data_IF_611099563222
#
_entry.id   IF_611099563222
#
_cell.length_a   1.000
_cell.length_b   1.000
_cell.length_c   1.000
_cell.angle_alpha   90.00
_cell.angle_beta   90.00
_cell.angle_gamma   90.00
#
_symmetry.space_group_name_H-M   'P 1'
#
loop_
_entity.id
_entity.type
_entity.pdbx_description
1 polymer ?
#
# COMPACT_ATOMS: atom_id res chain seq x y z
N UNK A 1 -0.17 -45.27 -69.65
CA UNK A 1 -0.86 -44.65 -69.38
C UNK A 1 -1.26 -44.76 -68.35
N UNK A 2 -0.17 -44.37 -67.09
CA UNK A 2 -1.42 -44.20 -65.60
C UNK A 2 -1.03 -42.93 -64.71
N UNK A 3 -1.57 -41.87 -64.91
CA UNK A 3 -1.43 -40.60 -64.05
C UNK A 3 -1.40 -40.77 -62.25
N UNK A 4 -0.32 -40.74 -62.04
CA UNK A 4 -0.70 -40.53 -60.42
C UNK A 4 -0.60 -38.85 -60.52
N UNK A 5 -1.86 -38.21 -59.72
CA UNK A 5 -2.33 -37.00 -59.52
C UNK A 5 -1.93 -36.86 -57.72
N UNK A 6 -0.52 -36.33 -57.80
CA UNK A 6 0.25 -35.81 -56.08
C UNK A 6 -1.23 -34.67 -55.83
N UNK A 7 -1.65 -34.85 -55.06
CA UNK A 7 -2.25 -33.75 -54.50
C UNK A 7 -0.88 -33.25 -53.33
N UNK A 8 -0.62 -31.83 -53.47
CA UNK A 8 0.12 -31.27 -52.40
C UNK A 8 -0.55 -30.69 -51.42
N UNK A 9 -0.70 -30.84 -50.30
CA UNK A 9 -1.71 -30.49 -49.29
C UNK A 9 -0.64 -29.56 -48.58
N UNK A 10 -1.33 -28.39 -48.83
CA UNK A 10 -0.35 -26.72 -48.52
C UNK A 10 -0.91 -27.26 -46.74
N UNK A 11 -0.06 -26.92 -45.85
CA UNK A 11 -0.65 -26.85 -44.42
C UNK A 11 0.03 -24.98 -44.49
N UNK A 12 -1.34 -24.71 -43.46
CA UNK A 12 -1.19 -23.47 -43.14
C UNK A 12 -1.08 -23.54 -41.92
N UNK A 13 0.74 -23.09 -41.51
CA UNK A 13 0.67 -22.97 -40.60
C UNK A 13 0.08 -21.48 -39.73
N UNK A 14 -0.99 -21.31 -39.12
CA UNK A 14 -1.53 -20.17 -38.43
C UNK A 14 -0.50 -20.11 -37.43
N UNK A 15 0.19 -18.67 -37.39
CA UNK A 15 1.06 -18.39 -36.33
C UNK A 15 0.44 -17.50 -35.81
N UNK A 16 0.23 -18.10 -34.38
CA UNK A 16 -0.96 -17.38 -33.55
C UNK A 16 0.37 -16.59 -32.89
N UNK A 17 0.34 -15.39 -33.72
CA UNK A 17 0.71 -14.09 -33.00
C UNK A 17 0.35 -14.06 -31.31
N UNK A 18 0.86 -15.22 -30.66
CA UNK A 18 0.87 -14.53 -29.00
C UNK A 18 0.65 -13.01 -28.81
N UNK A 19 -0.48 -12.43 -29.07
CA UNK A 19 -0.98 -11.01 -28.53
C UNK A 19 -0.53 -11.00 -27.17
N UNK A 20 0.12 -10.29 -26.64
CA UNK A 20 0.90 -10.42 -25.15
C UNK A 20 -0.71 -9.50 -24.97
N UNK A 21 -1.33 -10.04 -24.02
CA UNK A 21 -2.44 -9.19 -23.49
C UNK A 21 -1.79 -8.34 -22.57
N UNK A 22 -1.58 -6.89 -23.17
CA UNK A 22 -1.98 -5.85 -22.08
C UNK A 22 -2.41 -5.94 -20.93
N UNK A 23 -2.58 -6.06 -19.48
CA UNK A 23 -3.03 -5.49 -18.42
C UNK A 23 -2.64 -4.68 -17.93
N UNK A 24 -4.05 -3.53 -17.89
CA UNK A 24 -4.05 -2.60 -16.96
C UNK A 24 -4.18 -2.84 -15.37
N UNK A 25 -3.82 -2.63 -14.38
CA UNK A 25 -4.05 -2.55 -13.05
C UNK A 25 -4.38 -1.14 -12.23
N UNK A 26 -5.31 -0.77 -11.85
CA UNK A 26 -4.98 0.64 -11.65
C UNK A 26 -5.71 0.81 -9.82
N UNK A 27 -4.92 1.25 -9.14
CA UNK A 27 -4.98 1.09 -7.83
C UNK A 27 -4.79 2.46 -7.37
N UNK A 28 -6.09 2.74 -6.37
CA UNK A 28 -5.80 4.05 -5.27
C UNK A 28 -5.83 3.73 -3.81
N UNK A 29 -5.08 5.00 -3.35
CA UNK A 29 -4.72 4.55 -2.17
C UNK A 29 -4.58 5.50 -1.06
N UNK A 30 -4.71 5.52 0.33
CA UNK A 30 -4.60 6.83 1.14
C UNK A 30 -4.88 6.19 2.65
N UNK A 31 -4.48 6.90 3.72
CA UNK A 31 -4.50 6.32 5.03
C UNK A 31 -5.31 8.57 5.74
N UNK A 32 -4.97 7.55 7.04
CA UNK A 32 -5.58 9.12 8.09
C UNK A 32 -6.91 9.57 7.30
N UNK A 33 -7.87 8.97 7.86
CA UNK A 33 -9.44 8.90 7.82
C UNK A 33 -10.10 9.58 8.90
N UNK A 34 -10.16 11.07 9.19
CA UNK A 34 -11.13 11.23 10.22
C UNK A 34 -12.36 12.16 9.54
N UNK A 35 -13.44 11.88 9.29
CA UNK A 35 -13.99 12.55 8.51
C UNK A 35 -14.53 13.76 9.12
N UNK A 36 -14.79 13.94 10.87
CA UNK A 36 -14.89 15.13 11.38
C UNK A 36 -13.96 15.95 11.53
N UNK A 37 -12.71 15.76 11.01
CA UNK A 37 -12.41 17.24 10.44
C UNK A 37 -12.22 18.03 9.37
N UNK A 38 -12.54 16.74 8.20
CA UNK A 38 -13.09 17.43 6.88
C UNK A 38 -13.45 16.22 5.77
N UNK A 39 -14.28 16.68 5.05
CA UNK A 39 -14.63 15.65 4.32
C UNK A 39 -14.86 15.66 2.84
N UNK A 40 -14.12 17.33 2.24
CA UNK A 40 -14.48 17.81 0.82
C UNK A 40 -13.13 17.09 -0.08
N UNK A 41 -12.54 15.64 0.13
CA UNK A 41 -11.66 15.53 -0.78
C UNK A 41 -12.80 13.90 -1.16
N UNK A 42 -13.65 13.42 -0.25
CA UNK A 42 -14.29 12.14 -0.62
C UNK A 42 -15.33 12.27 -1.76
N UNK A 43 -15.82 13.84 -2.46
CA UNK A 43 -16.92 13.67 -3.53
C UNK A 43 -15.64 12.47 -4.43
N UNK A 44 -14.57 13.51 -4.48
CA UNK A 44 -13.77 13.49 -5.71
C UNK A 44 -12.88 11.61 -5.61
N UNK A 45 -12.37 11.59 -4.22
CA UNK A 45 -12.45 10.29 -4.21
C UNK A 45 -13.35 8.84 -4.56
N UNK A 46 -14.68 9.54 -4.59
CA UNK A 46 -16.02 8.40 -4.67
C UNK A 46 -16.28 8.62 -6.24
N UNK A 47 -15.82 9.45 -6.66
CA UNK A 47 -15.88 9.70 -8.51
C UNK A 47 -14.34 8.77 -8.90
N UNK A 48 -13.36 8.79 -8.37
CA UNK A 48 -12.16 7.89 -8.69
C UNK A 48 -12.23 6.66 -8.81
N UNK A 49 -12.76 6.44 -7.60
CA UNK A 49 -13.21 4.88 -7.43
C UNK A 49 -13.90 4.01 -8.44
N UNK A 50 -14.99 4.72 -9.22
CA UNK A 50 -15.37 3.75 -10.45
C UNK A 50 -14.63 3.58 -11.77
N UNK A 51 -12.81 3.96 -11.11
CA UNK A 51 -12.14 3.49 -12.65
C UNK A 51 -11.16 2.60 -11.85
N UNK A 52 -11.40 2.44 -10.76
CA UNK A 52 -10.47 1.98 -9.77
C UNK A 52 -10.48 0.11 -9.50
N UNK A 53 -9.11 -0.68 -9.65
CA UNK A 53 -9.49 -1.92 -9.55
C UNK A 53 -9.66 -2.54 -7.94
N UNK A 54 -8.76 -1.62 -7.33
CA UNK A 54 -8.59 -1.80 -5.94
C UNK A 54 -8.39 -0.32 -5.22
N UNK A 55 -9.10 -0.15 -4.01
CA UNK A 55 -8.84 0.72 -3.11
C UNK A 55 -7.77 0.17 -1.56
N UNK A 56 -6.88 0.86 -1.32
CA UNK A 56 -6.05 0.22 -0.50
C UNK A 56 -6.07 1.34 0.75
N UNK A 57 -6.58 0.99 1.75
CA UNK A 57 -6.58 2.01 3.27
C UNK A 57 -5.12 1.45 3.88
N UNK A 58 -4.86 2.79 3.73
CA UNK A 58 -2.92 2.05 4.39
C UNK A 58 -2.72 2.72 5.66
N UNK A 59 -3.84 2.37 5.93
CA UNK A 59 -3.99 2.91 8.01
C UNK A 59 -4.90 4.42 8.60
N UNK A 60 -4.27 4.06 9.97
CA UNK A 60 -5.22 5.05 10.55
C UNK A 60 -7.01 5.13 9.53
N UNK A 61 -7.55 4.18 9.62
CA UNK A 61 -8.76 3.93 8.87
C UNK A 61 -9.99 4.37 9.78
N UNK A 62 -9.36 4.62 10.63
CA UNK A 62 -10.44 5.70 12.04
C UNK A 62 -9.44 5.86 12.94
N UNK A 63 -9.89 6.91 13.60
CA UNK A 63 -9.62 7.17 14.87
C UNK A 63 -10.59 7.17 16.28
N UNK A 64 -9.67 6.28 16.97
CA UNK A 64 -10.25 5.60 17.98
C UNK A 64 -10.30 7.09 18.93
N UNK A 65 -10.80 7.78 19.66
CA UNK A 65 -10.87 8.71 20.91
C UNK A 65 -10.59 7.96 22.44
N UNK A 66 -10.27 8.87 23.45
CA UNK A 66 -10.09 8.40 24.44
C UNK A 66 -10.52 7.40 25.14
N UNK A 67 -10.69 5.68 25.27
CA UNK A 67 -10.95 4.69 26.22
C UNK A 67 -11.87 4.06 24.78
N UNK A 68 -12.37 4.45 23.53
CA UNK A 68 -12.93 3.38 22.68
C UNK A 68 -11.85 2.19 22.41
N UNK A 69 -10.48 2.37 22.03
CA UNK A 69 -10.17 1.58 22.58
C UNK A 69 -10.10 0.32 23.29
N UNK A 70 -10.92 0.58 24.61
CA UNK A 70 -10.73 -0.05 26.44
C UNK A 70 -11.88 -1.60 25.19
N UNK A 71 -12.85 -1.61 24.25
CA UNK A 71 -13.65 -2.45 24.27
C UNK A 71 -13.96 -2.84 22.82
N UNK A 72 -14.15 -3.99 22.80
CA UNK A 72 -14.64 -4.89 21.49
C UNK A 72 -16.19 -3.47 20.86
N UNK A 73 -16.97 -3.53 21.38
CA UNK A 73 -18.18 -2.63 21.47
C UNK A 73 -18.34 -1.06 20.63
N UNK A 74 -16.76 -0.34 21.62
CA UNK A 74 -16.77 1.33 21.65
C UNK A 74 -15.95 0.84 19.92
N UNK A 75 -14.86 0.01 20.30
CA UNK A 75 -14.15 0.10 19.08
C UNK A 75 -15.21 0.53 17.78
N UNK A 76 -15.84 -0.79 17.63
CA UNK A 76 -16.64 -1.11 16.46
C UNK A 76 -17.96 0.32 16.09
N UNK A 77 -18.46 0.45 17.37
CA UNK A 77 -19.18 1.61 17.15
C UNK A 77 -18.79 2.66 16.58
N UNK A 78 -16.98 3.04 16.39
CA UNK A 78 -16.30 4.20 15.53
C UNK A 78 -16.19 3.45 13.91
N UNK A 79 -16.02 2.43 14.24
CA UNK A 79 -16.31 2.14 12.71
C UNK A 79 -17.23 2.28 12.04
N UNK A 80 -18.66 1.58 12.63
CA UNK A 80 -19.91 2.01 12.42
C UNK A 80 -20.92 3.58 12.31
N UNK A 81 -19.60 4.01 13.07
CA UNK A 81 -19.98 5.73 12.84
C UNK A 81 -18.93 6.23 12.14
N UNK A 82 -18.16 5.67 11.63
CA UNK A 82 -17.14 6.58 10.27
C UNK A 82 -17.79 5.97 9.11
N UNK A 83 -17.65 4.43 8.98
CA UNK A 83 -18.33 4.38 7.69
C UNK A 83 -19.71 4.02 7.37
N UNK A 84 -20.63 4.10 8.79
CA UNK A 84 -22.11 4.13 8.41
C UNK A 84 -22.56 5.89 7.73
N UNK A 85 -21.33 6.70 7.21
CA UNK A 85 -22.11 7.83 7.16
C UNK A 85 -22.31 7.67 5.24
N UNK A 86 -23.47 8.24 4.78
CA UNK A 86 -23.79 8.11 3.22
C UNK A 86 -22.64 7.99 2.27
N UNK A 87 -21.92 8.95 2.41
CA UNK A 87 -20.75 8.97 1.15
C UNK A 87 -19.59 7.45 1.44
N UNK A 88 -19.10 6.68 2.61
CA UNK A 88 -18.75 5.85 3.07
C UNK A 88 -19.02 4.83 2.46
N UNK A 89 -20.53 4.49 2.62
CA UNK A 89 -21.23 3.60 2.02
C UNK A 89 -21.18 3.31 0.53
N UNK A 90 -21.27 4.62 -0.07
CA UNK A 90 -21.23 4.33 -1.66
C UNK A 90 -19.64 4.03 -1.57
N UNK A 91 -18.39 5.01 -1.09
CA UNK A 91 -17.41 4.51 -1.80
C UNK A 91 -17.14 2.91 -1.34
N UNK A 92 -17.63 2.26 0.02
CA UNK A 92 -17.78 1.41 -0.40
C UNK A 92 -18.56 -0.06 -0.91
N UNK A 93 -18.80 0.50 -1.70
CA UNK A 93 -19.96 -0.19 -2.64
C UNK A 93 -18.83 -0.18 -4.43
N UNK A 94 -17.63 0.36 -4.27
CA UNK A 94 -17.14 0.92 -5.59
C UNK A 94 -15.76 0.08 -4.79
N UNK A 95 -14.82 -0.33 -6.57
CA UNK A 95 -13.78 -0.87 -6.48
C UNK A 95 -13.68 -2.35 -5.26
N UNK A 96 -12.80 -2.74 -5.23
CA UNK A 96 -12.14 -3.71 -3.91
C UNK A 96 -11.41 -3.66 -3.04
N UNK A 97 -11.61 -3.09 -1.93
CA UNK A 97 -11.26 -2.79 -0.67
C UNK A 97 -10.21 -3.78 0.01
N UNK A 98 -8.88 -3.35 0.19
CA UNK A 98 -7.41 -3.88 0.44
C UNK A 98 -7.61 -2.49 2.23
N UNK A 99 -7.53 -3.09 3.29
CA UNK A 99 -6.63 -2.14 4.30
C UNK A 99 -5.37 -2.83 5.32
N UNK A 100 -4.72 -1.85 5.60
CA UNK A 100 -3.95 -2.06 7.05
C UNK A 100 -4.42 -1.45 7.54
N UNK A 101 -3.72 -1.90 8.88
CA UNK A 101 -3.97 -0.90 10.08
C UNK A 101 -2.64 -0.12 10.62
N UNK A 102 -2.92 1.16 11.36
CA UNK A 102 -1.95 2.01 12.25
C UNK A 102 -2.41 2.24 13.21
N UNK A 103 -1.34 3.02 14.16
CA UNK A 103 -1.85 3.28 15.69
C UNK A 103 -3.04 4.05 15.97
N UNK A 104 -3.80 4.24 15.18
CA UNK A 104 -5.30 5.34 15.64
C UNK A 104 -6.14 4.37 15.18
N UNK A 105 -5.95 3.49 14.44
CA UNK A 105 -6.68 2.36 14.20
C UNK A 105 -6.52 0.84 15.56
N UNK A 106 -5.10 0.76 15.91
CA UNK A 106 -4.47 -0.35 17.53
C UNK A 106 -4.67 0.68 18.23
N UNK A 107 -5.08 1.91 18.61
CA UNK A 107 -5.10 2.39 20.23
C UNK A 107 -4.85 3.63 20.44
N UNK A 108 -3.72 4.26 21.61
CA UNK A 108 -3.57 5.60 21.63
C UNK A 108 -2.23 5.83 20.73
N UNK A 109 -2.18 7.03 20.57
CA UNK A 109 -1.27 8.14 19.05
C UNK A 109 0.01 7.19 19.72
N UNK A 110 1.01 6.69 18.93
CA UNK A 110 2.12 6.45 18.25
C UNK A 110 1.87 5.01 19.28
N UNK A 111 0.92 4.13 19.78
CA UNK A 111 1.43 2.99 20.50
C UNK A 111 1.64 1.98 19.67
N UNK A 112 2.50 1.24 20.95
CA UNK A 112 3.49 -0.08 20.71
C UNK A 112 3.55 -1.04 21.82
N UNK A 113 4.22 -2.16 21.12
CA UNK A 113 3.64 -3.03 22.51
C UNK A 113 4.68 -3.01 23.56
N UNK A 114 5.23 -2.27 23.88
CA UNK A 114 6.37 -1.81 24.83
C UNK A 114 5.56 -1.30 26.53
N UNK A 115 4.19 -0.38 25.89
CA UNK A 115 3.72 0.51 26.45
C UNK A 115 2.11 0.52 26.11
N UNK A 116 1.75 -0.52 25.18
CA UNK A 116 0.16 -0.91 24.97
C UNK A 116 0.48 -2.17 25.14
N UNK A 117 -1.30 -2.70 25.65
CA UNK A 117 -1.29 -4.00 25.19
C UNK A 117 -2.74 -4.49 24.77
N UNK A 118 -3.42 -3.20 24.12
CA UNK A 118 -4.87 -3.40 23.99
C UNK A 118 -5.08 -3.59 22.50
N UNK A 119 -3.85 -4.07 22.11
CA UNK A 119 -4.10 -4.69 20.44
C UNK A 119 -4.94 -5.61 20.33
N UNK A 120 -5.13 -6.98 21.18
CA UNK A 120 -5.87 -7.92 20.80
C UNK A 120 -7.61 -7.14 20.54
N UNK A 121 -8.41 -6.28 21.31
CA UNK A 121 -9.37 -5.81 21.32
C UNK A 121 -9.70 -5.22 19.98
N UNK A 122 -8.85 -4.52 19.82
CA UNK A 122 -8.94 -3.56 18.63
C UNK A 122 -8.76 -4.43 17.24
N UNK A 123 -8.07 -5.47 17.22
CA UNK A 123 -7.50 -6.17 15.96
C UNK A 123 -8.66 -7.09 15.78
N UNK A 124 -9.51 -7.48 17.05
CA UNK A 124 -10.86 -7.93 16.73
C UNK A 124 -11.53 -7.77 16.18
N UNK A 125 -12.17 -6.28 16.23
CA UNK A 125 -12.38 -4.97 15.62
C UNK A 125 -12.13 -5.10 14.42
N UNK A 126 -11.14 -4.89 14.02
CA UNK A 126 -10.57 -4.19 12.44
C UNK A 126 -10.67 -5.84 12.00
N UNK A 127 -10.61 -7.05 11.85
CA UNK A 127 -10.61 -8.06 11.30
C UNK A 127 -11.88 -8.32 11.06
N UNK A 128 -12.75 -7.62 11.97
CA UNK A 128 -14.06 -8.36 11.77
C UNK A 128 -15.02 -7.23 11.11
N UNK A 129 -14.58 -6.10 10.85
CA UNK A 129 -14.72 -4.89 9.95
C UNK A 129 -14.32 -5.18 8.85
N UNK A 130 -13.24 -5.37 8.46
CA UNK A 130 -12.36 -5.38 7.04
C UNK A 130 -12.38 -7.32 6.19
N UNK A 131 -12.81 -7.93 7.19
CA UNK A 131 -12.72 -9.22 6.63
C UNK A 131 -12.13 -9.78 5.21
N UNK A 132 -10.62 -9.56 5.61
CA UNK A 132 -9.91 -9.97 4.60
C UNK A 132 -9.96 -11.37 4.01
N UNK A 133 -10.18 -11.30 2.75
CA UNK A 133 -10.39 -12.86 1.95
C UNK A 133 -9.47 -13.86 1.41
N UNK A 134 -8.17 -12.95 1.95
CA UNK A 134 -6.72 -13.51 1.71
C UNK A 134 -6.57 -14.19 2.95
N UNK A 135 -5.19 -15.05 3.11
CA UNK A 135 -4.61 -15.67 4.53
C UNK A 135 -3.80 -15.14 4.71
N UNK A 136 -3.89 -15.37 6.05
CA UNK A 136 -3.58 -14.43 7.45
C UNK A 136 -2.40 -15.05 8.44
N UNK A 137 -1.50 -14.91 7.79
CA UNK A 137 -0.44 -15.96 8.65
C UNK A 137 -0.39 -15.96 10.22
N UNK A 138 -0.80 -14.90 10.73
CA UNK A 138 -0.91 -14.80 12.40
C UNK A 138 -2.45 -14.40 12.69
N UNK A 139 -2.96 -15.32 13.42
CA UNK A 139 -4.43 -14.64 13.80
C UNK A 139 -4.79 -13.20 15.28
N UNK A 140 -3.44 -12.52 15.67
CA UNK A 140 -3.68 -11.67 16.47
C UNK A 140 -2.76 -10.56 15.50
N UNK A 141 -2.33 -10.77 14.82
CA UNK A 141 -1.62 -9.32 13.75
C UNK A 141 -2.79 -9.70 12.10
N UNK A 142 -2.56 -8.35 11.58
CA UNK A 142 -2.99 -7.80 10.74
C UNK A 142 -2.08 -7.53 9.44
N UNK A 143 -1.33 -9.06 8.89
CA UNK A 143 -0.55 -9.03 7.52
C UNK A 143 -1.05 -10.33 6.92
N UNK A 144 -0.96 -10.02 5.57
CA UNK A 144 -0.76 -11.33 4.14
C UNK A 144 -0.43 -10.63 3.07
N UNK A 145 -0.65 -11.42 1.76
CA UNK A 145 -0.72 -10.93 0.67
C UNK A 145 -1.89 -11.38 0.01
N UNK A 146 -2.55 -10.75 -1.15
CA UNK A 146 -2.73 -11.25 -2.07
C UNK A 146 -2.57 -11.23 -3.69
N UNK A 147 -2.93 -11.46 -4.59
CA UNK A 147 -2.58 -11.74 -6.47
C UNK A 147 -3.34 -10.62 -6.64
N UNK A 148 -3.25 -10.16 -7.79
CA UNK A 148 -3.51 -9.38 -9.06
C UNK A 148 -2.82 -9.53 -10.14
N UNK A 149 -3.75 -8.85 -11.00
CA UNK A 149 -3.30 -9.08 -12.79
C UNK A 149 -3.05 -10.52 -13.16
N UNK A 150 -3.88 -11.80 -12.42
CA UNK A 150 -3.79 -13.29 -12.92
C UNK A 150 -2.23 -13.73 -12.81
N UNK A 151 -2.20 -13.07 -11.18
CA UNK A 151 -0.56 -13.58 -10.88
C UNK A 151 0.65 -12.35 -11.37
N UNK A 152 0.82 -11.65 -12.07
CA UNK A 152 1.46 -9.98 -12.34
C UNK A 152 2.27 -9.40 -11.29
N UNK A 153 1.08 -9.47 -10.23
CA UNK A 153 0.56 -8.62 -9.13
C UNK A 153 0.71 -9.01 -7.73
N UNK A 154 1.63 -8.87 -6.80
CA UNK A 154 1.51 -9.07 -5.38
C UNK A 154 1.41 -7.71 -4.43
N UNK A 155 0.48 -7.96 -4.15
CA UNK A 155 0.26 -7.04 -2.84
C UNK A 155 0.54 -7.33 -1.70
N UNK A 156 1.20 -7.21 -0.71
CA UNK A 156 1.91 -7.61 0.62
C UNK A 156 1.40 -6.42 1.52
N UNK A 157 0.63 -6.88 2.73
CA UNK A 157 -0.28 -5.81 3.58
C UNK A 157 0.51 -6.28 4.67
N UNK A 158 1.23 -5.53 5.25
CA UNK A 158 1.95 -5.22 6.51
C UNK A 158 1.47 -4.46 7.60
N UNK A 159 2.04 -5.08 8.68
CA UNK A 159 1.28 -4.72 9.82
C UNK A 159 1.93 -3.58 11.03
N UNK A 160 2.37 -2.34 10.92
CA UNK A 160 3.11 -1.64 11.52
C UNK A 160 3.58 -1.65 13.39
N UNK A 161 2.30 -2.59 13.90
CA UNK A 161 1.71 -2.11 15.05
C UNK A 161 2.18 -3.47 15.83
N UNK A 162 1.44 -4.23 15.37
CA UNK A 162 1.15 -5.85 16.41
C UNK A 162 2.58 -5.81 17.01
N UNK A 163 3.41 -5.64 16.29
CA UNK A 163 4.92 -6.71 16.81
C UNK A 163 6.10 -5.09 17.05
N UNK A 164 5.59 -4.39 17.21
CA UNK A 164 6.05 -2.71 16.91
C UNK A 164 7.00 -2.35 18.85
N UNK A 165 8.06 -2.20 18.32
CA UNK A 165 8.57 -2.08 20.15
C UNK A 165 9.11 -0.88 19.86
N UNK A 166 9.67 0.05 20.81
CA UNK A 166 9.97 1.67 20.86
C UNK A 166 11.60 1.48 20.54
N UNK A 167 11.73 2.10 20.02
CA UNK A 167 12.98 2.58 18.74
C UNK A 167 14.14 2.56 19.72
N UNK A 168 14.27 3.07 21.14
CA UNK A 168 15.57 2.83 21.84
C UNK A 168 15.36 1.47 22.53
N UNK A 169 14.38 0.81 22.37
CA UNK A 169 14.68 -0.68 22.97
C UNK A 169 16.18 -1.44 22.44
N UNK A 170 16.94 -2.29 22.83
CA UNK A 170 18.47 -3.04 22.27
C UNK A 170 17.68 -4.04 21.37
N UNK A 171 16.08 -4.59 21.31
CA UNK A 171 15.94 -5.21 20.20
C UNK A 171 14.84 -4.54 19.31
N UNK A 172 14.77 -3.40 19.22
CA UNK A 172 13.60 -2.29 18.52
C UNK A 172 13.48 -3.23 17.20
N UNK A 173 12.25 -3.32 16.52
CA UNK A 173 11.85 -4.03 15.74
C UNK A 173 9.97 -3.30 15.49
N UNK A 174 9.98 -3.03 14.40
CA UNK A 174 8.15 -2.67 13.92
C UNK A 174 7.80 -3.95 13.73
N UNK A 175 8.15 -4.44 12.31
CA UNK A 175 7.46 -6.04 12.04
C UNK A 175 7.57 -7.13 12.64
N UNK A 176 8.58 -7.43 13.69
CA UNK A 176 9.13 -8.58 14.54
C UNK A 176 9.31 -9.75 13.44
N UNK A 177 10.38 -10.41 14.11
CA UNK A 177 11.11 -11.52 13.29
C UNK A 177 10.03 -12.57 12.60
N UNK A 178 8.86 -12.58 12.95
CA UNK A 178 7.66 -13.83 12.19
C UNK A 178 7.58 -12.98 11.07
N UNK A 179 7.15 -11.86 11.18
CA UNK A 179 6.15 -11.44 9.90
C UNK A 179 7.53 -10.92 8.69
N UNK A 180 8.83 -10.37 9.24
CA UNK A 180 9.90 -10.19 8.73
C UNK A 180 10.36 -11.76 8.23
N UNK A 181 10.33 -12.76 8.33
CA UNK A 181 10.80 -14.30 7.65
C UNK A 181 9.71 -14.60 6.60
N UNK A 182 8.56 -14.00 6.99
CA UNK A 182 6.95 -14.78 6.27
C UNK A 182 7.37 -13.25 4.66
N UNK A 183 7.94 -12.16 5.36
CA UNK A 183 7.58 -11.29 4.21
C UNK A 183 8.83 -12.12 3.18
N UNK A 184 10.03 -11.78 3.73
CA UNK A 184 10.86 -12.04 3.07
C UNK A 184 11.00 -13.64 2.32
N UNK A 185 10.72 -14.95 3.12
CA UNK A 185 10.05 -15.81 1.97
C UNK A 185 9.21 -15.65 1.42
N UNK A 186 8.12 -15.06 1.11
CA UNK A 186 7.10 -14.88 0.30
C UNK A 186 7.68 -14.32 -1.14
N UNK A 187 7.92 -13.04 -0.85
CA UNK A 187 8.90 -12.27 -1.44
C UNK A 187 10.51 -12.79 -2.87
N UNK A 188 11.01 -13.76 -2.16
CA UNK A 188 11.95 -14.34 -2.95
C UNK A 188 11.33 -15.27 -3.71
N UNK A 189 10.36 -15.74 -3.28
CA UNK A 189 10.13 -16.72 -3.69
C UNK A 189 8.31 -16.30 -4.90
N UNK A 190 8.53 -15.26 -4.94
CA UNK A 190 7.51 -15.01 -6.03
C UNK A 190 7.98 -14.46 -7.42
N UNK A 191 7.10 -15.06 -8.43
CA UNK A 191 7.29 -14.94 -9.57
C UNK A 191 6.69 -13.78 -10.30
N UNK A 192 6.00 -13.03 -9.65
CA UNK A 192 5.22 -11.79 -9.89
C UNK A 192 6.18 -10.68 -10.76
N UNK A 193 5.42 -10.11 -11.69
CA UNK A 193 6.23 -8.74 -12.40
C UNK A 193 6.67 -7.28 -11.37
N UNK A 194 5.34 -7.23 -10.28
CA UNK A 194 5.93 -6.29 -9.74
C UNK A 194 5.16 -6.45 -8.37
N UNK A 195 6.18 -6.18 -7.30
CA UNK A 195 5.60 -6.33 -5.68
C UNK A 195 5.02 -4.72 -5.14
N UNK A 196 4.00 -4.80 -4.77
CA UNK A 196 3.55 -3.54 -4.36
C UNK A 196 3.63 -3.58 -2.42
N UNK A 197 4.14 -3.40 -1.52
CA UNK A 197 4.11 -3.28 -0.42
C UNK A 197 4.03 -2.24 0.24
N UNK A 198 3.03 -2.51 0.88
CA UNK A 198 1.61 -1.54 1.80
C UNK A 198 2.10 -1.50 3.28
N UNK A 199 2.60 -0.60 3.61
CA UNK A 199 3.03 -0.11 5.35
C UNK A 199 2.43 1.04 5.55
N UNK A 200 1.98 1.47 6.71
CA UNK A 200 1.72 2.69 7.56
C UNK A 200 2.65 3.88 7.62
N UNK A 201 3.77 3.69 8.28
CA UNK A 201 4.76 4.76 8.14
C UNK A 201 5.90 4.69 7.17
N UNK A 202 6.54 5.60 6.74
CA UNK A 202 7.51 5.56 5.63
C UNK A 202 8.69 4.65 5.90
N UNK A 203 9.02 4.11 4.49
CA UNK A 203 10.84 3.46 4.32
C UNK A 203 11.71 4.68 4.02
N UNK A 204 11.29 4.97 2.92
CA UNK A 204 12.56 5.36 2.12
C UNK A 204 12.55 7.24 2.61
N UNK A 205 11.72 8.12 3.44
CA UNK A 205 12.46 9.03 3.83
C UNK A 205 13.70 9.35 4.61
N UNK A 206 14.11 9.87 4.58
CA UNK A 206 15.92 9.81 5.36
C UNK A 206 15.46 10.52 6.42
N UNK A 207 14.59 11.47 6.96
CA UNK A 207 14.74 12.49 8.16
C UNK A 207 14.18 11.33 9.39
N UNK A 208 15.21 11.35 10.18
CA UNK A 208 15.00 10.39 11.56
C UNK A 208 13.80 11.53 12.26
N UNK A 209 12.93 11.58 12.28
CA UNK A 209 11.95 12.70 12.90
C UNK A 209 10.58 12.16 12.63
N UNK A 210 9.66 11.34 13.92
CA UNK A 210 8.77 11.10 14.26
C UNK A 210 8.35 9.60 13.69
N UNK A 211 7.41 8.98 13.19
CA UNK A 211 6.99 7.91 12.96
C UNK A 211 7.69 7.93 11.63
N UNK A 212 8.73 6.55 11.26
CA UNK A 212 8.75 6.62 9.96
C UNK A 212 10.43 5.23 10.38
N UNK A 213 10.25 4.67 8.96
CA UNK A 213 11.62 3.73 9.33
C UNK A 213 13.11 3.99 9.40
N UNK A 214 13.61 5.09 8.89
CA UNK A 214 14.58 5.97 9.58
C UNK A 214 14.99 5.87 11.19
N UNK A 215 13.63 5.69 11.98
CA UNK A 215 13.96 5.16 13.13
C UNK A 215 14.42 3.71 13.75
N UNK A 216 14.43 2.93 12.93
CA UNK A 216 14.30 1.72 13.16
C UNK A 216 15.63 1.11 11.67
N UNK A 217 16.91 1.68 12.03
CA UNK A 217 18.28 1.82 10.60
C UNK A 217 18.19 0.37 10.28
N UNK A 218 18.16 -0.93 11.55
CA UNK A 218 19.03 -2.05 10.61
C UNK A 218 17.61 -2.99 10.08
N UNK A 219 16.67 -2.50 10.36
CA UNK A 219 15.06 -2.84 9.88
C UNK A 219 14.95 -2.57 8.36
N UNK A 220 14.99 -1.17 8.60
CA UNK A 220 15.34 -0.60 7.05
C UNK A 220 15.94 -0.63 6.02
N UNK A 221 17.40 -1.15 6.42
CA UNK A 221 18.46 -1.67 6.04
C UNK A 221 17.92 -3.27 5.56
N UNK A 222 17.81 -3.81 6.11
CA UNK A 222 17.19 -5.01 5.45
C UNK A 222 15.96 -5.22 4.77
N UNK A 223 14.86 -4.38 4.78
CA UNK A 223 13.90 -4.24 4.16
C UNK A 223 14.13 -3.60 2.46
N UNK A 224 15.27 -2.84 2.43
CA UNK A 224 15.39 -1.74 1.67
C UNK A 224 16.52 -2.90 0.48
N UNK A 225 17.44 -3.72 1.29
CA UNK A 225 18.14 -4.71 0.41
C UNK A 225 17.23 -5.95 -0.03
N UNK A 226 16.57 -6.09 0.68
CA UNK A 226 15.05 -7.40 0.40
C UNK A 226 14.96 -6.76 -0.79
N UNK A 227 14.35 -5.57 -0.95
CA UNK A 227 13.42 -5.25 -2.15
C UNK A 227 14.29 -4.84 -3.17
N UNK A 228 15.82 -4.40 -3.59
CA UNK A 228 16.82 -4.50 -4.21
C UNK A 228 17.15 -5.69 -4.76
N UNK A 229 16.84 -6.95 -4.20
CA UNK A 229 16.88 -8.12 -4.60
C UNK A 229 15.77 -9.00 -4.93
N UNK A 230 14.70 -8.60 -4.99
CA UNK A 230 12.95 -9.34 -4.83
C UNK A 230 13.76 -9.73 -6.71
N UNK A 231 12.52 -10.22 -6.69
CA UNK A 231 12.20 -10.32 -8.36
C UNK A 231 10.87 -10.13 -8.86
N UNK A 232 11.43 -9.11 -9.70
CA UNK A 232 10.05 -7.45 -10.30
C UNK A 232 10.13 -6.19 -9.63
N UNK A 233 9.52 -5.41 -9.67
CA UNK A 233 10.22 -4.01 -9.45
C UNK A 233 8.78 -3.98 -8.36
N UNK A 234 9.31 -3.90 -6.90
CA UNK A 234 8.96 -3.42 -5.74
C UNK A 234 8.57 -1.80 -5.62
N UNK A 235 7.27 -1.46 -5.30
CA UNK A 235 6.78 -0.31 -5.04
C UNK A 235 5.87 0.18 -3.56
N UNK A 236 6.44 0.56 -3.30
CA UNK A 236 5.93 1.00 -1.74
C UNK A 236 4.95 1.84 -1.60
N UNK A 237 4.04 1.78 -0.85
CA UNK A 237 2.85 2.33 -0.48
C UNK A 237 2.43 3.08 1.14
N UNK A 238 2.99 3.89 1.22
CA UNK A 238 3.01 4.43 2.96
C UNK A 238 1.84 5.74 3.00
N UNK A 239 1.31 6.00 4.46
CA UNK A 239 0.40 6.55 5.12
C UNK A 239 1.00 7.45 6.52
N UNK A 240 0.09 7.93 7.65
CA UNK A 240 0.72 8.15 8.56
C UNK A 240 1.05 9.46 8.96
N UNK A 241 2.36 9.88 7.34
CA UNK A 241 2.54 11.22 7.86
C UNK A 241 1.60 12.70 7.69
N UNK A 242 0.09 12.50 7.59
CA UNK A 242 -0.15 14.12 7.20
C UNK A 242 0.38 14.83 6.29
N UNK A 243 0.61 14.09 5.61
CA UNK A 243 1.17 14.78 4.39
C UNK A 243 2.13 14.13 3.06
N UNK A 244 1.92 14.12 1.72
CA UNK A 244 2.15 13.30 0.87
C UNK A 244 3.46 13.58 0.21
N UNK A 245 4.11 12.92 -0.45
CA UNK A 245 5.31 12.67 -1.16
C UNK A 245 5.85 11.44 -1.77
N UNK A 246 6.59 11.47 -2.59
CA UNK A 246 6.94 10.59 -3.60
C UNK A 246 8.59 10.54 -3.55
N UNK A 247 9.31 9.37 -2.98
CA UNK A 247 10.51 9.33 -3.05
C UNK A 247 10.82 8.24 -3.79
N UNK A 248 12.17 7.89 -4.07
CA UNK A 248 12.79 6.87 -4.85
C UNK A 248 14.20 6.85 -4.76
N UNK A 249 14.47 5.47 -4.10
CA UNK A 249 16.24 5.09 -3.98
C UNK A 249 16.82 3.86 -5.25
N UNK A 250 17.52 4.50 -5.61
CA UNK A 250 18.22 3.30 -6.61
C UNK A 250 19.31 2.10 -5.46
N UNK A 251 19.52 1.08 -5.26
CA UNK A 251 20.18 0.06 -4.85
C UNK A 251 19.99 -1.17 -5.80
N UNK A 252 21.52 -1.75 -5.70
CA UNK A 252 21.73 -2.89 -6.64
C UNK A 252 21.55 -2.73 -8.09
N UNK A 253 21.26 -1.51 -8.65
CA UNK A 253 20.73 -1.06 -9.95
C UNK A 253 19.24 -1.43 -10.25
N UNK A 254 18.68 -1.19 -8.94
CA UNK A 254 17.29 -1.60 -9.09
C UNK A 254 16.38 -0.18 -8.38
N UNK A 255 15.49 0.37 -8.97
CA UNK A 255 14.60 1.03 -8.54
C UNK A 255 13.68 0.51 -7.07
N UNK A 256 13.36 1.57 -6.22
CA UNK A 256 12.47 1.22 -4.98
C UNK A 256 12.01 2.79 -5.06
N UNK A 257 10.31 2.55 -5.39
CA UNK A 257 9.67 3.78 -5.38
C UNK A 257 8.67 3.57 -4.11
N UNK A 258 8.76 4.87 -3.26
CA UNK A 258 7.72 4.79 -2.73
C UNK A 258 6.60 6.53 -2.49
N UNK A 259 5.69 6.36 -2.35
CA UNK A 259 4.85 6.90 -2.32
C UNK A 259 3.52 7.03 -1.27
N UNK A 260 4.00 8.41 -0.38
CA UNK A 260 3.09 8.36 1.00
C UNK A 260 1.64 9.19 0.15
N UNK A 261 0.68 8.88 1.06
CA UNK A 261 -0.82 9.12 0.22
C UNK A 261 -1.57 9.52 2.20
N UNK A 262 -0.96 10.99 2.70
CA UNK A 262 -1.86 10.70 3.68
C UNK A 262 -1.67 12.47 4.04
N UNK A 263 -2.86 12.72 3.98
CA UNK A 263 -4.69 12.23 4.67
C UNK A 263 -4.95 12.53 4.05
N UNK A 264 -6.37 11.60 3.92
CA UNK A 264 -7.53 11.54 3.45
C UNK A 264 -8.64 12.58 3.59
N UNK A 265 -8.45 12.46 5.11
CA UNK A 265 -9.77 13.36 5.98
C UNK A 265 -8.99 13.84 7.23
N UNK A 266 -8.36 13.60 7.86
CA UNK A 266 -7.23 14.41 8.72
C UNK A 266 -6.41 15.42 8.02
N UNK A 267 -6.43 16.49 9.37
CA UNK A 267 -5.71 17.63 8.85
C UNK A 267 -4.04 17.63 8.28
N UNK A 268 -4.17 17.98 7.34
CA UNK A 268 -2.74 18.20 6.42
C UNK A 268 -1.71 19.00 6.98
N UNK A 269 -0.33 18.31 7.73
CA UNK A 269 0.70 18.73 8.01
C UNK A 269 2.06 18.44 7.44
N UNK A 270 2.19 19.49 6.64
CA UNK A 270 3.20 19.58 5.70
C UNK A 270 4.48 19.72 6.07
N UNK A 271 5.23 18.45 6.09
CA UNK A 271 6.50 18.30 6.09
C UNK A 271 7.84 19.17 5.29
N UNK A 272 7.15 20.33 4.58
CA UNK A 272 8.20 20.58 4.04
C UNK A 272 9.60 20.52 4.34
N UNK A 273 10.45 20.96 5.66
CA UNK A 273 11.55 20.97 5.93
C UNK A 273 12.36 20.25 6.40
N UNK A 274 11.75 18.58 6.22
CA UNK A 274 12.59 17.30 6.73
C UNK A 274 13.50 17.63 5.59
N UNK A 275 14.55 16.90 6.13
CA UNK A 275 15.92 16.73 5.42
C UNK A 275 15.64 15.23 4.76
N UNK A 276 14.93 14.96 4.11
CA UNK A 276 14.37 13.55 3.08
C UNK A 276 15.26 14.37 1.73
N UNK A 277 16.55 12.86 1.61
CA UNK A 277 17.42 13.13 0.82
C UNK A 277 16.78 12.05 -0.58
N UNK A 278 15.19 11.50 -0.72
CA UNK A 278 14.91 10.49 -1.55
C UNK A 278 14.27 10.82 -2.12
N UNK A 279 13.47 12.34 -2.02
CA UNK A 279 11.90 12.97 -2.28
C UNK A 279 12.36 13.37 -3.86
N UNK A 280 11.39 13.05 -4.89
CA UNK A 280 11.49 13.38 -6.16
C UNK A 280 11.23 14.64 -6.48
N UNK A 281 10.55 15.57 -5.09
CA UNK A 281 10.17 16.75 -5.72
C UNK A 281 10.62 17.89 -4.40
N UNK A 282 10.15 19.32 -4.99
CA UNK A 282 10.24 20.24 -3.81
C UNK A 282 8.32 19.88 -3.14
N UNK A 283 9.18 20.04 -1.54
CA UNK A 283 7.89 20.46 -0.65
C UNK A 283 7.35 18.88 -0.27
N UNK A 284 6.35 18.78 0.48
CA UNK A 284 5.15 17.56 0.79
C UNK A 284 3.68 18.55 0.33
N UNK A 285 2.72 17.26 0.37
CA UNK A 285 1.56 17.79 -0.06
C UNK A 285 1.69 18.79 1.00
N UNK A 286 0.65 19.86 0.97
CA UNK A 286 -0.39 21.23 1.35
C UNK A 286 -1.63 20.55 1.86
N UNK A 287 -2.52 19.92 1.69
CA UNK A 287 -4.03 19.38 1.83
C UNK A 287 -4.56 17.96 1.30
N UNK A 288 -5.24 17.39 1.86
CA UNK A 288 -5.97 15.73 2.02
C UNK A 288 -5.88 15.96 0.19
N UNK A 289 -5.77 14.59 -0.02
CA UNK A 289 -5.25 14.00 -1.04
C UNK A 289 -5.15 12.50 -1.04
N UNK A 290 -5.22 11.53 -2.04
CA UNK A 290 -5.21 10.48 -2.33
C UNK A 290 -4.37 9.91 -3.61
N UNK A 291 -3.50 8.73 -3.81
CA UNK A 291 -2.90 8.42 -4.46
C UNK A 291 -3.45 7.38 -5.42
N UNK A 292 -2.78 7.22 -6.87
CA UNK A 292 -3.40 6.74 -8.08
C UNK A 292 -1.65 5.83 -8.45
N UNK A 293 -2.27 4.15 -8.33
CA UNK A 293 -1.13 4.12 -9.35
C UNK A 293 -1.52 3.14 -10.61
N UNK A 294 -1.13 3.44 -11.46
CA UNK A 294 -1.59 2.68 -12.53
C UNK A 294 -0.62 2.10 -13.07
N UNK A 295 0.10 0.54 -13.51
CA UNK A 295 0.57 -0.45 -13.79
C UNK A 295 0.08 -1.04 -15.37
N UNK A 296 0.83 -0.40 -16.24
CA UNK A 296 0.95 -1.28 -17.73
C UNK A 296 2.41 -2.62 -17.69
N UNK A 297 1.00 -4.03 -17.63
CA UNK A 297 1.88 -4.85 -17.74
C UNK A 297 1.87 -5.59 -18.68
N UNK A 298 3.25 -5.65 -19.55
CA UNK A 298 3.87 -6.65 -20.36
C UNK A 298 4.30 -8.06 -20.26
N UNK A 299 3.99 -8.90 -20.84
CA UNK A 299 4.15 -10.16 -20.75
C UNK A 299 5.77 -10.76 -20.34
N UNK A 300 6.72 -9.47 -20.24
CA UNK A 300 8.32 -9.43 -19.41
C UNK A 300 8.44 -9.16 -18.67
N UNK A 301 9.24 -9.34 -17.48
CA UNK A 301 9.33 -9.27 -16.26
C UNK A 301 9.82 -7.52 -16.05
N UNK A 302 8.75 -6.97 -15.20
CA UNK A 302 8.90 -5.55 -14.88
C UNK A 302 7.28 -4.76 -15.24
N UNK A 303 6.93 -3.59 -15.14
CA UNK A 303 6.26 -2.62 -15.06
C UNK A 303 6.35 -1.55 -15.45
N UNK A 304 5.80 -0.96 -16.71
CA UNK A 304 5.74 0.93 -16.97
C UNK A 304 4.80 1.10 -15.67
N UNK A 305 5.16 2.20 -14.94
CA UNK A 305 3.78 2.42 -14.06
C UNK A 305 3.98 3.67 -13.89
N UNK A 306 2.79 4.39 -13.85
CA UNK A 306 2.56 5.85 -13.44
C UNK A 306 1.88 6.09 -11.87
N UNK A 307 2.10 7.16 -11.13
CA UNK A 307 1.67 7.26 -9.72
C UNK A 307 1.68 8.62 -9.62
N UNK A 308 0.69 8.98 -8.79
CA UNK A 308 0.18 10.76 -8.52
C UNK A 308 -0.60 10.40 -7.49
N UNK A 309 -0.80 11.92 -6.87
CA UNK A 309 -1.11 12.36 -5.71
C UNK A 309 -2.37 13.39 -6.13
N UNK A 310 -3.58 13.17 -5.90
CA UNK A 310 -4.45 13.78 -6.47
C UNK A 310 -5.33 14.64 -5.37
N UNK A 311 -5.86 16.18 -5.26
CA UNK A 311 -6.40 16.70 -4.48
C UNK A 311 -7.92 16.42 -4.54
N UNK A 312 -8.45 17.54 -3.86
CA UNK A 312 -10.10 17.28 -3.85
C UNK A 312 -10.83 18.06 -5.33
N UNK A 313 -9.65 18.47 -5.74
CA UNK A 313 -10.03 19.10 -7.41
C UNK A 313 -9.93 18.56 -8.22
N UNK A 314 -9.50 16.95 -7.99
CA UNK A 314 -9.03 15.89 -8.81
C UNK A 314 -7.33 16.69 -9.68
N UNK A 315 -7.01 17.30 -9.31
CA UNK A 315 -5.40 18.16 -9.85
C UNK A 315 -4.65 17.25 -9.07
N UNK A 316 -3.52 16.57 -10.18
CA UNK A 316 -2.36 16.11 -9.31
C UNK A 316 -1.55 16.58 -8.82
N UNK A 317 -0.96 16.53 -7.68
CA UNK A 317 -0.29 17.56 -6.42
C UNK A 317 1.21 17.09 -6.98
N UNK A 318 1.75 15.75 -7.29
CA UNK A 318 2.66 15.11 -7.68
C UNK A 318 2.68 13.84 -8.40
N UNK A 319 3.68 13.36 -9.72
CA UNK A 319 3.21 12.37 -10.08
C UNK A 319 4.25 12.06 -10.59
N UNK A 320 4.90 10.94 -10.61
CA UNK A 320 6.06 9.63 -11.01
C UNK A 320 5.96 8.72 -11.76
N UNK A 321 6.55 8.53 -13.06
CA UNK A 321 6.50 7.93 -13.85
C UNK A 321 7.74 7.17 -14.46
N UNK A 322 7.64 5.65 -14.28
CA UNK A 322 8.92 5.05 -14.79
C UNK A 322 8.30 4.04 -15.98
N UNK A 323 9.08 3.80 -16.91
CA UNK A 323 9.24 2.62 -17.52
C UNK A 323 9.79 2.17 -18.20
N UNK A 324 10.29 0.61 -18.14
CA UNK A 324 10.97 -0.61 -18.50
C UNK A 324 11.64 0.05 -19.57
N UNK A 325 13.60 0.18 -19.37
CA UNK A 325 14.25 -0.06 -20.39
C UNK A 325 14.69 -1.76 -21.19
N UNK A 326 13.81 -1.52 -21.83
CA UNK A 326 13.62 -3.37 -22.51
C UNK A 326 15.18 -3.58 -23.07
#
# INVERSE_FOLDING_TARGET
MKNITFACLALLMLNSACTTEEHELTIGFGSCNEPEQTQHLLPTLNQALDSLDHFIWLGDNIYLENGQWNSYDSTMARYESVFGQPIFQEILSKSDHLAIWDDHDAGPNDCDGSTYSGFPVTMKAFKEFWKPDYAQPNKSSYYGRTIAADGSVDIFLLDNRSFRTNRDSANATVFGIEQLNWFHDALVHSTANVHIICMGGQLLNTAQVFENMSNYPKERELLVQWLSEAPGTPIVLTGDRHSGEINKMVVNGKAIVEVCASPLTANAHPHHEENNRTRLHENTTGTQHFGVLQLKLSGAKGAAYHVGLYDANGTALFTHRETPIY
#
